data_IF_332769919190
#
_entry.id   IF_332769919190
#
_cell.length_a   1.000
_cell.length_b   1.000
_cell.length_c   1.000
_cell.angle_alpha   90.00
_cell.angle_beta   90.00
_cell.angle_gamma   90.00
#
_symmetry.space_group_name_H-M   'P 1'
#
loop_
_entity.id
_entity.type
_entity.pdbx_description
1 polymer ?
#
# COMPACT_ATOMS: atom_id res chain seq x y z
N UNK A 1 41.04 -76.10 -0.66
CA UNK A 1 40.77 -75.30 1.02
C UNK A 1 40.30 -73.82 0.04
N UNK A 2 39.29 -73.24 0.02
CA UNK A 2 39.36 -71.95 -0.85
C UNK A 2 38.47 -71.15 0.24
N UNK A 3 39.13 -70.30 0.76
CA UNK A 3 38.74 -69.21 1.45
C UNK A 3 37.70 -67.91 0.66
N UNK A 4 36.60 -68.03 1.09
CA UNK A 4 35.81 -66.46 0.67
C UNK A 4 35.80 -65.70 1.77
N UNK A 5 36.48 -64.26 0.70
CA UNK A 5 36.61 -63.07 1.28
C UNK A 5 35.35 -62.71 1.00
N UNK A 6 34.21 -62.12 2.18
CA UNK A 6 33.81 -61.79 2.59
C UNK A 6 33.73 -59.85 2.50
N UNK A 7 33.50 -59.44 1.32
CA UNK A 7 33.34 -57.72 1.07
C UNK A 7 32.10 -57.09 1.79
N UNK A 8 32.06 -56.35 2.88
CA UNK A 8 31.10 -55.72 3.13
C UNK A 8 31.32 -54.31 2.63
N UNK A 9 30.33 -54.04 1.62
CA UNK A 9 29.63 -52.68 0.94
C UNK A 9 29.14 -51.87 2.21
N UNK A 10 29.59 -51.14 2.94
CA UNK A 10 29.34 -49.94 3.73
C UNK A 10 28.86 -48.96 2.41
N UNK A 11 27.43 -49.03 2.40
CA UNK A 11 26.28 -47.99 1.74
C UNK A 11 26.64 -46.83 2.71
N UNK A 12 27.09 -45.54 2.33
CA UNK A 12 27.12 -44.58 3.52
C UNK A 12 25.94 -43.74 2.70
N UNK A 13 24.71 -43.34 3.38
CA UNK A 13 23.45 -42.75 3.16
C UNK A 13 24.34 -41.43 3.32
N UNK A 14 24.53 -40.71 2.19
CA UNK A 14 24.55 -39.41 2.33
C UNK A 14 22.99 -38.79 2.08
N UNK A 15 22.99 -38.12 3.57
CA UNK A 15 21.91 -37.57 3.27
C UNK A 15 22.31 -36.31 2.95
N UNK A 16 21.20 -35.66 1.75
CA UNK A 16 21.66 -34.23 1.60
C UNK A 16 20.91 -33.42 2.60
N UNK A 17 21.97 -33.04 3.36
CA UNK A 17 22.05 -32.04 4.67
C UNK A 17 21.09 -30.23 3.04
N UNK A 18 20.25 -30.42 3.28
CA UNK A 18 18.99 -29.56 2.93
C UNK A 18 19.44 -28.05 3.51
N UNK A 19 20.27 -27.69 3.28
CA UNK A 19 21.11 -26.39 3.72
C UNK A 19 19.86 -25.35 3.59
N UNK A 20 18.87 -24.99 4.77
CA UNK A 20 18.29 -24.12 4.50
C UNK A 20 18.83 -22.69 4.70
N UNK A 21 19.56 -22.40 3.72
CA UNK A 21 20.28 -20.98 3.53
C UNK A 21 18.76 -20.18 3.88
N UNK A 22 19.10 -19.11 3.99
CA UNK A 22 17.75 -17.80 4.55
C UNK A 22 17.63 -17.73 3.20
N UNK A 23 16.74 -17.43 2.86
CA UNK A 23 16.49 -16.69 1.60
C UNK A 23 16.64 -15.28 0.99
N UNK A 24 18.07 -15.04 0.32
CA UNK A 24 18.50 -14.01 0.23
C UNK A 24 17.76 -12.81 -0.40
N UNK A 25 16.79 -13.52 -1.03
CA UNK A 25 15.86 -12.15 -1.97
C UNK A 25 15.45 -11.13 -1.04
N UNK A 26 15.41 -10.16 -1.23
CA UNK A 26 15.06 -8.57 -0.27
C UNK A 26 13.15 -8.82 -0.27
N UNK A 27 13.08 -8.06 0.77
CA UNK A 27 11.51 -7.77 1.28
C UNK A 27 11.43 -6.75 0.84
N UNK A 28 10.27 -6.22 0.10
CA UNK A 28 9.55 -5.43 -0.85
C UNK A 28 8.00 -4.75 0.11
N UNK A 29 8.52 -3.63 0.69
CA UNK A 29 7.52 -2.79 1.24
C UNK A 29 7.00 -1.93 0.38
N UNK A 30 5.52 -1.95 -0.47
CA UNK A 30 4.85 -0.94 -1.15
C UNK A 30 4.26 -0.15 -0.19
N UNK A 31 4.48 1.54 -0.21
CA UNK A 31 3.35 1.87 0.64
C UNK A 31 2.73 2.92 -0.42
N UNK A 32 1.51 3.05 -0.06
CA UNK A 32 0.76 3.95 -0.82
C UNK A 32 0.07 5.15 0.37
N UNK A 33 -0.26 6.28 -0.16
CA UNK A 33 -0.98 7.74 0.20
C UNK A 33 -1.95 7.58 -0.43
N UNK A 34 -3.06 8.18 0.01
CA UNK A 34 -4.05 8.52 -1.05
C UNK A 34 -4.77 10.10 -0.76
N UNK A 35 -4.71 10.25 -2.64
CA UNK A 35 -4.54 11.94 -2.37
C UNK A 35 -3.85 12.77 -1.98
N UNK A 36 -2.63 12.40 -1.60
CA UNK A 36 -1.46 12.51 -1.42
C UNK A 36 -0.93 13.66 -2.66
N UNK A 37 -0.67 14.74 -2.62
CA UNK A 37 0.09 15.92 -3.67
C UNK A 37 1.79 15.51 -3.23
N UNK A 38 2.96 15.19 -4.60
CA UNK A 38 3.93 15.57 -4.94
C UNK A 38 5.21 15.83 -4.46
N UNK A 39 4.16 17.33 -3.98
CA UNK A 39 5.23 18.27 -2.85
C UNK A 39 4.21 18.73 -1.35
N UNK A 40 3.80 17.61 -1.11
CA UNK A 40 3.20 17.38 0.42
C UNK A 40 3.91 16.63 1.19
N UNK A 41 5.57 16.99 1.35
CA UNK A 41 6.45 16.11 2.21
C UNK A 41 7.50 17.20 2.51
N UNK A 42 8.05 17.12 3.42
CA UNK A 42 8.96 17.65 4.19
C UNK A 42 10.23 18.10 3.07
N UNK A 43 10.58 16.42 2.70
CA UNK A 43 11.61 16.41 1.89
C UNK A 43 11.46 16.83 0.31
N UNK A 44 10.20 17.12 -0.16
CA UNK A 44 10.00 18.16 -1.18
C UNK A 44 9.88 19.87 -1.11
N UNK A 45 10.11 20.18 0.02
CA UNK A 45 10.21 21.41 0.23
C UNK A 45 9.30 22.16 0.72
N UNK A 46 7.75 21.00 1.47
CA UNK A 46 6.83 21.83 2.30
C UNK A 46 7.11 22.53 3.46
N UNK A 47 6.86 23.41 3.70
CA UNK A 47 7.22 24.21 4.72
C UNK A 47 6.04 23.90 6.29
N UNK A 48 4.70 23.16 5.78
CA UNK A 48 3.61 23.59 6.42
C UNK A 48 3.62 22.09 7.00
N UNK A 49 4.22 21.00 5.92
CA UNK A 49 3.84 19.72 6.70
C UNK A 49 5.34 19.01 7.56
N UNK A 50 4.62 18.13 8.22
CA UNK A 50 5.94 17.11 9.44
C UNK A 50 5.92 15.70 9.06
N UNK A 51 6.71 15.43 8.30
CA UNK A 51 6.70 14.06 7.96
C UNK A 51 8.35 13.38 8.25
N UNK A 52 8.98 13.55 9.06
CA UNK A 52 10.22 13.06 9.60
C UNK A 52 10.70 12.10 9.28
N UNK A 53 9.38 10.66 9.41
CA UNK A 53 9.99 9.26 8.47
C UNK A 53 9.99 9.03 7.31
N UNK A 54 9.15 9.55 6.58
CA UNK A 54 9.43 10.10 5.21
C UNK A 54 10.35 10.31 4.79
N UNK A 55 10.82 11.43 5.34
CA UNK A 55 11.72 12.48 4.72
C UNK A 55 13.43 11.70 5.00
N UNK A 56 13.13 10.59 6.39
CA UNK A 56 14.10 9.93 6.59
C UNK A 56 14.29 8.92 5.59
N UNK A 57 13.46 8.19 5.08
CA UNK A 57 13.60 7.65 4.02
C UNK A 57 14.18 7.94 2.22
N UNK A 58 13.77 9.57 2.31
CA UNK A 58 14.39 10.09 1.26
C UNK A 58 15.57 10.29 1.12
N UNK A 59 16.01 10.52 2.59
CA UNK A 59 17.55 10.49 2.72
C UNK A 59 18.26 9.81 2.98
N UNK A 60 17.62 8.77 3.34
CA UNK A 60 18.50 7.23 3.19
C UNK A 60 18.65 6.32 2.11
N UNK A 61 17.63 6.75 0.92
CA UNK A 61 17.26 5.95 -0.07
C UNK A 61 17.62 6.66 -1.40
N UNK A 62 16.52 6.54 -2.61
CA UNK A 62 16.24 7.41 -3.74
C UNK A 62 15.40 7.78 -3.63
N UNK A 63 15.27 9.31 -3.92
CA UNK A 63 14.00 9.69 -3.98
C UNK A 63 13.92 10.26 -6.02
N UNK A 64 12.42 10.29 -6.46
CA UNK A 64 12.30 10.15 -7.89
C UNK A 64 11.47 11.35 -7.68
N UNK A 65 12.57 12.16 -8.61
CA UNK A 65 11.45 13.69 -8.85
C UNK A 65 10.74 13.92 -9.83
N UNK A 66 10.74 13.17 -10.57
CA UNK A 66 9.73 12.75 -12.00
C UNK A 66 9.33 11.23 -11.99
N UNK A 67 8.22 11.44 -10.63
CA UNK A 67 7.65 10.09 -11.15
C UNK A 67 5.75 10.37 -11.19
N UNK A 68 5.99 9.76 -11.97
CA UNK A 68 3.88 10.25 -12.45
C UNK A 68 2.86 9.25 -12.39
N UNK A 69 1.65 9.16 -11.55
CA UNK A 69 0.71 8.05 -12.02
C UNK A 69 0.17 8.09 -13.48
N UNK A 70 -0.41 7.47 -13.82
CA UNK A 70 -0.85 7.10 -15.29
C UNK A 70 -1.96 7.74 -15.02
N UNK A 71 -2.95 7.62 -13.68
CA UNK A 71 -4.35 8.61 -13.83
C UNK A 71 -4.05 8.86 -12.10
N UNK A 72 -4.84 10.05 -11.71
CA UNK A 72 -4.90 10.56 -10.46
C UNK A 72 -6.18 10.31 -9.94
N UNK A 73 -6.55 9.12 -10.12
CA UNK A 73 -7.59 8.32 -9.33
C UNK A 73 -7.71 7.05 -8.57
N UNK A 74 -8.43 6.92 -7.36
CA UNK A 74 -7.80 6.22 -6.67
C UNK A 74 -7.96 4.99 -7.17
N UNK A 75 -9.29 3.73 -7.54
CA UNK A 75 -8.69 2.26 -7.93
C UNK A 75 -8.54 2.76 -9.62
N UNK A 76 -8.55 2.98 -10.24
CA UNK A 76 -7.80 2.95 -11.61
C UNK A 76 -6.47 2.93 -11.54
N UNK A 77 -5.83 4.07 -10.79
CA UNK A 77 -4.55 3.97 -10.42
C UNK A 77 -3.46 2.83 -10.02
N UNK A 78 -4.69 2.24 -8.53
CA UNK A 78 -4.31 0.70 -8.01
C UNK A 78 -4.54 -0.45 -8.92
N UNK A 79 -5.62 -0.16 -9.96
CA UNK A 79 -5.35 -1.13 -10.79
C UNK A 79 -4.29 -1.15 -11.86
N UNK A 80 -4.18 -0.06 -12.30
CA UNK A 80 -2.78 0.85 -13.07
C UNK A 80 -1.10 0.24 -12.27
N UNK A 81 -1.37 0.24 -11.66
CA UNK A 81 0.10 -0.15 -10.50
C UNK A 81 0.15 -1.36 -10.40
N UNK A 82 -0.87 -1.91 -9.86
CA UNK A 82 -0.31 -3.88 -9.13
C UNK A 82 -0.61 -4.64 -10.89
N UNK A 83 -1.11 -3.98 -12.18
CA UNK A 83 -1.15 -4.77 -13.44
C UNK A 83 0.21 -4.28 -14.50
N UNK A 84 1.08 -3.05 -13.89
CA UNK A 84 2.11 -2.62 -15.06
C UNK A 84 1.54 -2.14 -16.01
N UNK A 85 -0.06 -1.92 -16.01
CA UNK A 85 -0.82 -1.35 -17.23
C UNK A 85 -1.44 -0.19 -17.52
N UNK A 86 -1.71 0.49 -18.43
CA UNK A 86 -2.55 1.68 -18.15
C UNK A 86 -3.80 1.42 -18.10
N UNK A 87 -4.42 2.37 -17.84
CA UNK A 87 -6.04 2.17 -17.19
C UNK A 87 -7.06 1.60 -18.01
N UNK A 88 -6.69 1.94 -19.34
CA UNK A 88 -7.52 1.66 -20.23
C UNK A 88 -7.14 0.32 -20.93
N UNK A 89 -6.17 -0.62 -20.48
CA UNK A 89 -5.53 -1.72 -20.71
C UNK A 89 -6.45 -2.51 -19.68
N UNK A 90 -7.45 -1.87 -18.38
CA UNK A 90 -7.24 -3.16 -16.99
C UNK A 90 -8.49 -3.19 -17.06
N UNK A 91 -9.50 -2.89 -17.99
CA UNK A 91 -10.94 -3.07 -17.83
C UNK A 91 -11.54 -2.42 -16.18
N UNK A 92 -10.73 -1.69 -15.69
CA UNK A 92 -11.25 -1.21 -14.38
C UNK A 92 -10.59 0.21 -14.39
N UNK A 93 -10.78 1.00 -15.48
CA UNK A 93 -10.40 2.61 -15.50
C UNK A 93 -11.40 3.55 -15.19
N UNK A 94 -12.90 3.10 -14.55
CA UNK A 94 -13.52 3.74 -14.46
C UNK A 94 -13.42 4.09 -12.47
N UNK A 95 -13.30 4.77 -11.82
CA UNK A 95 -13.47 5.01 -10.41
C UNK A 95 -14.55 4.07 -9.95
N UNK A 96 -14.01 2.72 -8.88
CA UNK A 96 -14.87 2.08 -8.16
C UNK A 96 -14.92 1.21 -8.91
N UNK A 97 -14.52 0.38 -10.12
CA UNK A 97 -14.82 -0.72 -10.60
C UNK A 97 -13.92 -1.56 -10.42
N UNK A 98 -13.84 -2.70 -10.28
CA UNK A 98 -13.22 -3.58 -9.86
C UNK A 98 -12.13 -4.65 -10.85
N UNK A 99 -10.98 -4.38 -10.50
CA UNK A 99 -10.30 -5.28 -11.58
C UNK A 99 -10.56 -6.44 -11.75
N UNK A 100 -10.62 -7.42 -12.59
CA UNK A 100 -11.11 -8.24 -13.43
C UNK A 100 -10.41 -9.18 -13.38
N UNK A 101 -10.68 -10.44 -12.95
CA UNK A 101 -10.04 -12.27 -12.36
C UNK A 101 -9.14 -12.35 -13.48
N UNK A 102 -9.32 -12.10 -14.78
CA UNK A 102 -8.23 -12.52 -15.48
C UNK A 102 -7.28 -11.15 -15.79
N UNK A 103 -7.26 -9.90 -15.22
CA UNK A 103 -5.93 -9.89 -15.09
C UNK A 103 -5.02 -10.24 -14.17
N UNK A 104 -3.56 -10.27 -14.94
CA UNK A 104 -2.35 -10.67 -14.20
C UNK A 104 -1.88 -9.49 -14.00
N UNK A 105 -1.38 -9.41 -12.09
CA UNK A 105 -0.55 -8.77 -11.17
C UNK A 105 0.24 -9.24 -10.79
N UNK A 106 1.20 -8.34 -10.52
CA UNK A 106 2.95 -8.20 -10.50
C UNK A 106 2.86 -9.05 -8.84
N UNK A 107 1.29 -8.97 -8.27
CA UNK A 107 1.54 -9.93 -6.59
C UNK A 107 1.46 -11.15 -6.45
N UNK A 108 0.89 -11.31 -7.79
CA UNK A 108 0.67 -12.75 -8.10
C UNK A 108 1.43 -13.83 -8.80
N UNK A 109 2.62 -12.71 -9.29
CA UNK A 109 3.89 -13.17 -9.90
C UNK A 109 4.97 -13.64 -8.61
N UNK A 110 5.24 -12.70 -7.61
CA UNK A 110 5.64 -12.54 -6.30
C UNK A 110 5.52 -13.51 -5.60
N UNK A 111 4.15 -14.02 -5.47
CA UNK A 111 3.51 -15.74 -4.79
C UNK A 111 4.07 -16.46 -5.47
N UNK A 112 3.78 -16.79 -6.67
CA UNK A 112 4.21 -17.67 -7.20
C UNK A 112 6.17 -18.19 -7.78
N UNK A 113 6.79 -16.90 -7.14
CA UNK A 113 8.23 -16.79 -7.40
C UNK A 113 8.35 -17.05 -5.61
N UNK A 114 7.62 -17.39 -4.93
CA UNK A 114 7.70 -17.84 -3.17
C UNK A 114 7.72 -16.67 -2.21
N UNK A 115 7.17 -15.80 -2.54
CA UNK A 115 7.00 -14.23 -1.65
C UNK A 115 6.27 -14.86 -0.80
N UNK A 116 5.97 -14.30 0.33
CA UNK A 116 4.55 -13.92 1.21
C UNK A 116 4.08 -13.31 0.83
N UNK A 117 3.21 -12.58 0.26
CA UNK A 117 1.83 -11.49 -0.10
C UNK A 117 1.20 -11.15 0.44
N UNK A 118 1.12 -10.02 1.19
CA UNK A 118 0.22 -9.39 1.83
C UNK A 118 -0.36 -7.75 1.56
N UNK A 119 -1.88 -7.76 1.34
CA UNK A 119 -2.23 -6.38 1.50
C UNK A 119 -2.94 -6.12 2.68
N UNK A 120 -2.66 -4.65 3.04
CA UNK A 120 -2.88 -4.19 4.46
C UNK A 120 -3.57 -2.66 3.98
N UNK A 121 -5.14 -2.14 4.69
CA UNK A 121 -5.69 -0.79 4.33
C UNK A 121 -6.67 -0.48 3.63
N UNK A 122 -6.70 0.38 2.71
CA UNK A 122 -7.34 0.44 1.53
C UNK A 122 -6.79 -0.51 0.76
N UNK A 123 -7.98 -1.10 -0.10
CA UNK A 123 -8.15 -1.89 -0.70
C UNK A 123 -8.54 -1.36 -2.39
N UNK A 124 -9.25 -1.38 -2.54
CA UNK A 124 -10.13 -0.80 -3.50
C UNK A 124 -10.11 -1.03 -4.98
N UNK A 125 -9.86 -2.30 -5.47
CA UNK A 125 -9.73 -3.53 -6.35
C UNK A 125 -10.66 -4.51 -6.87
N UNK A 126 -11.68 -4.34 -5.95
CA UNK A 126 -12.68 -5.51 -6.03
C UNK A 126 -12.41 -6.94 -5.22
N UNK A 127 -12.98 -7.79 -5.28
CA UNK A 127 -12.81 -9.01 -4.35
C UNK A 127 -12.31 -10.15 -5.29
N UNK A 128 -12.36 -9.95 -6.73
CA UNK A 128 -11.94 -10.69 -7.82
C UNK A 128 -10.13 -11.27 -7.54
N UNK A 129 -9.28 -11.00 -7.26
CA UNK A 129 -7.90 -10.46 -7.14
C UNK A 129 -7.52 -10.73 -5.60
N UNK A 130 -8.60 -10.77 -4.97
CA UNK A 130 -8.05 -10.93 -3.29
C UNK A 130 -7.37 -12.30 -3.06
N UNK A 131 -7.86 -13.34 -3.88
CA UNK A 131 -6.64 -14.38 -3.83
C UNK A 131 -5.22 -14.96 -4.51
N UNK A 132 -4.79 -13.80 -5.03
CA UNK A 132 -3.78 -13.39 -5.66
C UNK A 132 -2.36 -13.03 -4.30
N UNK A 133 -3.05 -12.08 -3.32
CA UNK A 133 -2.36 -12.20 -2.10
C UNK A 133 -2.31 -13.56 -0.80
N UNK A 134 -1.58 -13.91 0.04
CA UNK A 134 -1.97 -14.70 0.40
C UNK A 134 -2.67 -14.23 2.07
N UNK A 135 -2.77 -13.34 2.19
CA UNK A 135 -3.61 -12.35 3.15
C UNK A 135 -4.08 -10.92 2.60
N UNK A 136 -5.14 -10.53 3.00
CA UNK A 136 -5.85 -9.21 2.59
C UNK A 136 -6.59 -8.84 3.86
N UNK A 137 -5.80 -7.36 4.83
CA UNK A 137 -6.73 -6.83 6.09
C UNK A 137 -7.25 -5.93 4.92
N UNK A 138 -8.43 -5.35 5.12
CA UNK A 138 -9.03 -4.25 4.76
C UNK A 138 -9.14 -3.39 6.01
N UNK A 139 -8.87 -2.32 5.48
CA UNK A 139 -9.15 -1.09 6.86
C UNK A 139 -11.03 -1.36 6.79
N UNK A 140 -11.05 -1.23 7.83
CA UNK A 140 -12.85 -0.53 7.88
C UNK A 140 -12.77 0.62 7.77
N UNK A 141 -13.56 0.82 6.19
CA UNK A 141 -14.44 1.70 5.92
C UNK A 141 -15.77 1.57 5.78
N UNK A 142 -15.99 1.69 6.86
CA UNK A 142 -17.36 1.84 7.50
C UNK A 142 -17.91 2.76 6.28
N UNK A 143 -18.82 2.56 5.47
CA UNK A 143 -19.78 3.03 5.25
C UNK A 143 -18.80 4.15 3.78
N UNK A 144 -17.76 2.93 3.07
CA UNK A 144 -17.26 3.06 1.92
C UNK A 144 -18.09 1.87 0.97
N UNK A 145 -18.86 1.67 0.73
CA UNK A 145 -19.30 0.65 -0.37
C UNK A 145 -18.85 0.70 -1.80
N UNK A 146 -18.39 0.26 -2.02
CA UNK A 146 -18.58 0.08 -3.31
C UNK A 146 -19.17 -0.23 -4.17
N UNK A 147 -19.38 -0.29 -5.31
CA UNK A 147 -20.69 -0.51 -6.07
C UNK A 147 -20.13 -1.76 -6.86
N UNK A 148 -21.06 -2.50 -6.91
CA UNK A 148 -20.55 -4.00 -7.45
C UNK A 148 -21.41 -4.48 -8.75
N UNK A 149 -20.90 -5.01 -9.91
CA UNK A 149 -21.20 -5.47 -10.99
C UNK A 149 -22.05 -4.61 -11.92
N UNK A 150 -23.47 -4.24 -12.55
CA UNK A 150 -24.11 -3.43 -13.36
C UNK A 150 -24.40 -2.40 -12.63
N UNK A 151 -24.34 -1.74 -11.13
CA UNK A 151 -24.44 -0.84 -10.90
C UNK A 151 -22.76 -0.01 -10.71
N UNK A 152 -21.67 -0.82 -10.82
CA UNK A 152 -20.79 -0.26 -10.60
C UNK A 152 -20.25 0.64 -12.17
N UNK A 153 -20.87 -0.29 -13.66
CA UNK A 153 -20.44 0.24 -14.65
C UNK A 153 -21.77 1.35 -15.00
N UNK A 154 -23.01 1.61 -14.05
CA UNK A 154 -23.82 2.98 -14.64
C UNK A 154 -23.39 4.20 -13.56
N UNK A 155 -22.04 4.09 -13.27
CA UNK A 155 -21.91 5.35 -12.35
C UNK A 155 -22.80 5.83 -11.18
N UNK A 156 -23.44 4.98 -10.57
CA UNK A 156 -24.82 5.00 -9.57
C UNK A 156 -23.86 4.89 -8.29
N UNK A 157 -23.11 6.44 -7.77
CA UNK A 157 -22.23 6.33 -6.82
C UNK A 157 -23.34 6.17 -5.63
N UNK A 158 -23.38 5.41 -4.64
CA UNK A 158 -24.59 6.36 -3.20
C UNK A 158 -22.98 6.67 -2.00
N UNK A 159 -22.38 7.80 -2.41
CA UNK A 159 -21.05 8.20 -1.14
C UNK A 159 -22.03 8.18 0.02
N UNK A 160 -21.85 7.55 0.66
CA UNK A 160 -22.28 7.67 2.77
C UNK A 160 -20.84 8.47 3.00
N UNK A 161 -21.02 9.50 3.10
CA UNK A 161 -19.76 10.45 3.78
C UNK A 161 -19.43 9.93 5.29
N UNK A 162 -18.83 9.37 6.03
CA UNK A 162 -18.84 8.91 7.41
C UNK A 162 -17.78 9.86 7.56
N UNK A 163 -18.00 10.82 8.72
CA UNK A 163 -16.51 11.41 9.84
C UNK A 163 -15.62 10.41 10.31
N UNK A 164 -14.79 10.88 10.78
CA UNK A 164 -14.02 10.03 11.16
C UNK A 164 -13.22 8.71 10.49
N UNK A 165 -12.92 8.97 9.29
CA UNK A 165 -11.91 8.05 8.76
C UNK A 165 -11.03 7.72 9.27
N UNK A 166 -10.60 6.64 9.39
CA UNK A 166 -9.37 5.44 10.15
C UNK A 166 -8.27 5.86 9.40
N UNK A 167 -6.99 6.05 9.24
CA UNK A 167 -5.99 6.55 8.46
C UNK A 167 -6.07 4.99 7.51
N UNK A 168 -6.54 3.87 7.46
CA UNK A 168 -6.31 2.53 7.19
C UNK A 168 -4.96 1.86 7.10
N UNK A 169 -4.06 2.79 8.04
CA UNK A 169 -2.76 2.03 8.55
C UNK A 169 -2.86 1.07 10.14
N UNK A 170 -3.70 1.19 10.61
CA UNK A 170 -3.68 0.23 11.98
C UNK A 170 -3.42 -1.28 11.79
N UNK A 171 -3.36 -1.63 10.53
CA UNK A 171 -3.10 -3.26 10.43
C UNK A 171 -1.75 -3.14 10.06
N UNK A 172 -0.99 -2.25 9.80
CA UNK A 172 0.62 -2.40 8.84
C UNK A 172 1.18 -3.31 9.15
N UNK A 173 1.53 -2.54 11.30
CA UNK A 173 2.33 -3.01 12.08
C UNK A 173 1.67 -4.46 12.07
N UNK A 174 0.52 -4.81 12.70
CA UNK A 174 -0.12 -6.39 13.26
C UNK A 174 0.32 -7.25 11.84
N UNK A 175 0.31 -7.11 10.67
CA UNK A 175 0.31 -8.32 9.33
C UNK A 175 2.16 -8.08 9.18
N UNK A 176 3.04 -7.11 9.60
CA UNK A 176 4.46 -7.47 9.30
C UNK A 176 5.08 -8.13 10.31
N UNK A 177 4.35 -8.13 11.77
CA UNK A 177 4.58 -8.89 12.42
C UNK A 177 4.42 -10.47 12.47
N UNK A 178 3.19 -10.09 11.83
CA UNK A 178 2.25 -12.23 11.73
C UNK A 178 3.02 -12.55 10.80
N UNK A 179 4.57 -11.92 9.61
CA UNK A 179 4.87 -12.67 8.72
C UNK A 179 5.73 -13.78 8.67
N UNK A 180 5.35 -14.99 7.91
CA UNK A 180 6.48 -16.03 8.28
C UNK A 180 7.75 -15.75 7.80
N UNK A 181 9.06 -15.95 8.48
CA UNK A 181 10.40 -15.90 8.77
C UNK A 181 11.14 -16.79 7.22
N UNK A 182 10.80 -17.38 7.34
CA UNK A 182 11.37 -18.20 6.12
C UNK A 182 11.12 -17.62 4.54
N UNK A 183 10.31 -16.91 4.52
CA UNK A 183 9.61 -16.86 2.93
C UNK A 183 10.02 -15.24 2.80
N UNK A 184 10.37 -14.74 2.08
CA UNK A 184 10.92 -13.18 1.36
C UNK A 184 9.05 -12.45 1.53
N UNK A 185 9.35 -11.24 1.84
CA UNK A 185 8.04 -10.43 2.07
C UNK A 185 7.92 -9.56 0.83
N UNK A 186 6.67 -9.81 0.05
CA UNK A 186 5.71 -8.60 -0.45
C UNK A 186 4.75 -8.01 0.21
N UNK A 187 4.59 -6.91 0.66
CA UNK A 187 3.59 -6.26 1.88
C UNK A 187 3.16 -4.87 0.67
N UNK A 188 2.00 -4.78 0.16
CA UNK A 188 0.92 -3.87 -0.09
C UNK A 188 0.38 -2.75 0.54
N UNK A 189 0.46 -1.81 1.51
CA UNK A 189 0.75 -1.03 2.66
C UNK A 189 -0.31 0.33 2.14
N UNK A 190 -1.61 0.39 1.99
CA UNK A 190 -2.72 1.40 1.45
C UNK A 190 -2.79 2.43 2.29
N UNK A 191 -2.85 3.61 2.50
CA UNK A 191 -3.19 4.14 3.44
C UNK A 191 -4.58 4.90 3.03
N UNK A 192 -5.71 5.12 3.95
CA UNK A 192 -6.55 6.23 3.42
C UNK A 192 -6.11 7.70 3.57
N UNK A 193 -5.28 7.92 4.42
CA UNK A 193 -4.71 9.11 4.67
C UNK A 193 -3.74 9.62 3.16
N UNK A 194 -4.01 10.42 3.04
CA UNK A 194 -4.67 12.05 3.50
C UNK A 194 -6.20 12.17 2.63
N UNK A 195 -6.83 10.86 2.34
CA UNK A 195 -7.84 11.70 1.57
C UNK A 195 -9.18 11.44 2.29
N UNK A 196 -10.04 12.82 2.10
CA UNK A 196 -11.12 13.70 2.94
C UNK A 196 -12.32 12.33 2.65
N UNK A 197 -12.92 12.71 3.87
CA UNK A 197 -13.00 13.79 4.90
C UNK A 197 -12.34 13.96 6.14
N UNK A 198 -11.71 14.72 6.06
CA UNK A 198 -10.32 15.29 7.23
C UNK A 198 -11.12 14.90 8.62
N UNK A 199 -10.19 14.04 9.64
CA UNK A 199 -10.72 14.23 10.87
C UNK A 199 -9.75 15.23 11.40
N UNK A 200 -10.75 16.02 12.96
CA UNK A 200 -10.10 16.82 13.88
C UNK A 200 -9.46 16.58 15.06
N UNK A 201 -8.43 16.86 15.63
CA UNK A 201 -8.24 16.05 16.85
C UNK A 201 -7.50 14.63 16.81
N UNK A 202 -6.92 14.53 15.77
CA UNK A 202 -5.98 13.06 15.06
C UNK A 202 -4.35 13.46 15.61
N UNK A 203 -4.41 14.56 16.00
CA UNK A 203 -2.51 14.61 16.70
C UNK A 203 -2.51 15.33 17.57
N UNK A 204 -2.01 15.31 18.76
CA UNK A 204 -1.99 15.78 19.71
C UNK A 204 -1.46 17.11 19.98
N UNK A 205 -0.04 17.38 18.49
CA UNK A 205 0.04 18.83 18.05
C UNK A 205 -0.11 19.30 17.08
N UNK A 206 -1.84 19.25 16.65
CA UNK A 206 -2.17 19.73 15.09
C UNK A 206 -1.55 21.11 14.71
N UNK A 207 -1.81 20.93 13.08
CA UNK A 207 -1.19 22.22 12.25
C UNK A 207 -2.21 23.24 12.90
N UNK A 208 -1.51 24.54 12.95
CA UNK A 208 -2.20 25.76 13.31
C UNK A 208 -3.11 26.16 11.78
N UNK A 209 -4.04 26.76 11.37
CA UNK A 209 -4.57 27.46 10.36
C UNK A 209 -3.98 28.82 9.94
N UNK A 210 -3.45 29.32 10.93
CA UNK A 210 -2.95 30.57 10.97
C UNK A 210 -1.17 30.60 9.85
N UNK A 211 -0.75 29.28 10.47
CA UNK A 211 0.86 29.23 10.12
C UNK A 211 0.83 28.68 8.14
N UNK A 212 -0.73 28.45 8.16
CA UNK A 212 -0.34 27.48 7.00
C UNK A 212 -0.40 28.40 5.28
N UNK A 213 0.69 27.48 5.05
CA UNK A 213 0.55 28.23 3.29
C UNK A 213 0.19 28.02 2.04
N UNK A 214 -1.02 28.33 1.61
CA UNK A 214 -2.05 27.88 0.93
C UNK A 214 -1.14 27.65 -0.62
N UNK A 215 -1.50 27.25 -1.35
CA UNK A 215 -0.73 26.99 -3.07
C UNK A 215 -1.81 28.18 -3.41
N UNK A 216 -0.89 28.56 -4.35
CA UNK A 216 -1.24 29.88 -5.31
C UNK A 216 -2.81 29.95 -6.02
N UNK A 217 -2.80 28.35 -6.52
CA UNK A 217 -4.16 28.32 -6.97
C UNK A 217 -5.37 28.60 -5.70
N UNK A 218 -5.44 28.44 -4.33
CA UNK A 218 -6.12 28.70 -3.66
C UNK A 218 -6.56 29.66 -3.04
N UNK A 219 -7.87 30.33 -2.85
CA UNK A 219 -8.15 31.06 -2.38
C UNK A 219 -7.95 31.46 -0.39
N UNK A 220 -7.19 32.19 -0.65
CA UNK A 220 -6.35 32.20 1.13
C UNK A 220 -8.18 33.32 2.14
N UNK A 221 -8.10 31.96 2.53
CA UNK A 221 -9.78 32.11 3.33
C UNK A 221 -9.32 31.49 4.93
N UNK A 222 -9.67 31.76 5.69
CA UNK A 222 -9.55 31.13 6.87
C UNK A 222 -10.06 29.52 6.83
N UNK A 223 -11.74 30.01 6.03
CA UNK A 223 -11.72 28.19 5.85
C UNK A 223 -11.00 27.39 4.93
N UNK A 224 -10.13 27.82 4.08
CA UNK A 224 -8.89 27.02 3.56
C UNK A 224 -8.02 26.87 4.14
N UNK A 225 -7.42 27.88 5.16
CA UNK A 225 -6.14 27.59 6.04
C UNK A 225 -6.89 26.89 6.96
N UNK A 226 -8.17 26.23 7.26
CA UNK A 226 -8.81 25.05 8.13
C UNK A 226 -8.59 24.05 7.91
N UNK A 227 -9.15 23.52 6.35
CA UNK A 227 -8.97 22.54 6.15
C UNK A 227 -7.80 22.02 5.50
N UNK A 228 -6.65 23.23 4.66
CA UNK A 228 -5.56 22.51 4.80
C UNK A 228 -4.63 22.60 6.05
N UNK A 229 -5.01 22.40 7.18
CA UNK A 229 -4.52 22.40 8.71
C UNK A 229 -4.75 20.93 9.17
N UNK A 230 -5.92 20.55 8.55
CA UNK A 230 -6.55 18.99 9.07
C UNK A 230 -5.85 18.11 7.32
N UNK A 231 -6.21 18.01 6.14
CA UNK A 231 -5.34 17.84 5.26
C UNK A 231 -3.50 17.49 6.08
N UNK A 232 -3.01 18.05 6.27
CA UNK A 232 -1.50 18.32 7.17
C UNK A 232 -1.73 17.29 8.15
N UNK A 233 -2.32 17.38 8.60
CA UNK A 233 -2.27 16.53 10.05
C UNK A 233 -2.53 14.94 9.45
N UNK A 234 -3.31 14.69 9.14
CA UNK A 234 -3.70 13.24 8.09
C UNK A 234 -2.11 12.90 7.52
N UNK A 235 -1.55 13.89 6.65
CA UNK A 235 -0.28 13.31 6.25
C UNK A 235 0.96 13.10 7.40
N UNK A 236 0.68 13.88 7.99
CA UNK A 236 1.61 13.68 9.57
C UNK A 236 1.37 12.37 10.64
N UNK A 237 -0.12 12.15 10.43
CA UNK A 237 -0.46 10.74 11.11
C UNK A 237 -0.27 9.43 9.91
N UNK A 238 -0.38 9.76 8.64
CA UNK A 238 0.46 8.88 7.96
C UNK A 238 2.36 8.36 8.34
N UNK A 239 2.70 9.68 8.62
CA UNK A 239 4.27 9.72 8.61
C UNK A 239 4.22 8.73 9.76
N UNK A 240 3.24 8.95 11.08
CA UNK A 240 3.72 8.19 12.21
C UNK A 240 3.67 6.60 12.31
N UNK A 241 2.84 5.64 10.66
CA UNK A 241 2.98 4.51 10.15
C UNK A 241 4.31 3.93 9.43
N UNK A 242 4.96 4.89 8.93
CA UNK A 242 6.20 4.43 8.34
C UNK A 242 7.34 5.14 8.79
#
# INVERSE_FOLDING_TARGET
>A
MYRFISIFCIIGLISPLLSNGADTRPNIVFIIADDMAWDDLGCAGNPNVRTPNIDQLANNGMRFTNAFLTISSCSPSRASIITSTYPHQTDAEQLHWPLPANRLTFAELLKASGYWTVAAGKWHLGNFIKDRFDEVREADVSGFQLPTGKAAKAGKITQKVIGNARSGCDQWVPVLKARPKDKPLFAWLAALDPHRDYDKGILDNPHSPESVRLPPYVADTLKSRQDYALYYDEITRLDRFV
#
